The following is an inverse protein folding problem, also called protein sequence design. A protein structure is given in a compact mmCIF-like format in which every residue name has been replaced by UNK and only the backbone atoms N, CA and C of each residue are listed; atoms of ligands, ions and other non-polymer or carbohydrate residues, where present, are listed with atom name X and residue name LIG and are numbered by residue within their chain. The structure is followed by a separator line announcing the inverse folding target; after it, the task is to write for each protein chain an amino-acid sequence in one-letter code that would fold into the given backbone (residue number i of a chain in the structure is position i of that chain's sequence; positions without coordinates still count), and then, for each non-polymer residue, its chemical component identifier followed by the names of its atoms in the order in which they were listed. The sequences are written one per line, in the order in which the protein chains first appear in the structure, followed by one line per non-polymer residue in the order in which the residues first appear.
data_IF_930522780442
#
_entry.id   IF_930522780442
#
_cell.length_a   1.000
_cell.length_b   1.000
_cell.length_c   1.000
_cell.angle_alpha   90.00
_cell.angle_beta   90.00
_cell.angle_gamma   90.00
#
_symmetry.space_group_name_H-M   'P 1'
#
loop_
_entity.id
_entity.type
_entity.pdbx_description
1 polymer ?
#
# COMPACT_ATOMS: atom_id res chain seq x y z
N UNK A 1 -11.62 -1.75 37.87
CA UNK A 1 -11.06 -2.66 37.32
C UNK A 1 -10.81 -2.45 35.62
N UNK A 2 -9.72 -3.09 35.19
CA UNK A 2 -9.02 -2.50 33.86
C UNK A 2 -10.36 -3.28 32.61
N UNK A 3 -10.54 -1.89 31.85
CA UNK A 3 -11.58 -2.05 30.57
C UNK A 3 -11.01 -2.53 29.25
N UNK A 4 -10.68 -3.08 28.53
CA UNK A 4 -10.52 -3.15 27.19
C UNK A 4 -10.79 -2.11 26.19
N UNK A 5 -10.11 -1.24 26.13
CA UNK A 5 -10.28 -0.23 25.08
C UNK A 5 -10.20 -0.91 23.33
N UNK A 6 -11.16 -0.62 23.02
CA UNK A 6 -11.55 -1.25 21.65
C UNK A 6 -10.80 -0.66 20.67
N UNK A 7 -10.33 0.87 20.75
CA UNK A 7 -9.75 1.86 19.73
C UNK A 7 -8.05 1.70 19.72
N UNK A 8 -7.63 0.88 21.04
CA UNK A 8 -6.14 0.76 21.24
C UNK A 8 -5.57 -0.64 20.53
N UNK A 9 -6.44 -1.18 19.80
CA UNK A 9 -6.21 -2.97 19.11
C UNK A 9 -5.67 -2.57 18.41
N UNK A 10 -4.26 -3.38 18.09
CA UNK A 10 -3.45 -3.41 17.36
C UNK A 10 -3.36 -5.06 16.57
N UNK A 11 -2.60 -4.99 15.95
CA UNK A 11 -2.69 -6.79 14.96
C UNK A 11 -1.13 -7.03 14.62
N UNK A 12 -0.14 -7.41 14.81
CA UNK A 12 1.60 -7.94 14.62
C UNK A 12 1.67 -8.59 13.48
N UNK A 13 2.64 -8.64 12.98
CA UNK A 13 2.85 -10.02 12.08
C UNK A 13 4.10 -10.54 12.84
N UNK A 14 3.87 -11.75 13.15
CA UNK A 14 5.39 -12.67 13.59
C UNK A 14 5.65 -13.66 12.63
N UNK A 15 6.62 -13.43 12.32
CA UNK A 15 7.41 -14.96 11.47
C UNK A 15 6.56 -15.98 12.56
N UNK A 16 6.38 -17.16 11.22
CA UNK A 16 5.81 -18.37 11.97
C UNK A 16 7.17 -19.29 12.65
N UNK A 17 8.50 -19.05 12.14
CA UNK A 17 9.71 -19.65 12.68
C UNK A 17 10.67 -18.44 13.71
N UNK A 18 10.10 -17.00 14.08
CA UNK A 18 10.47 -16.33 14.88
C UNK A 18 11.18 -17.13 16.37
N UNK A 19 12.33 -16.72 16.22
CA UNK A 19 13.03 -17.35 17.59
C UNK A 19 12.05 -16.84 19.04
N UNK A 20 12.00 -18.16 19.72
CA UNK A 20 10.91 -17.60 20.86
C UNK A 20 9.86 -17.73 21.30
N UNK A 21 9.23 -17.52 19.63
CA UNK A 21 7.86 -18.08 19.17
C UNK A 21 7.15 -16.12 19.87
N UNK A 22 5.56 -15.96 19.76
CA UNK A 22 5.31 -15.14 19.63
C UNK A 22 5.54 -14.06 20.98
N UNK A 23 6.18 -14.64 22.23
CA UNK A 23 5.57 -14.56 23.40
C UNK A 23 7.41 -13.57 23.45
N UNK A 24 8.14 -14.05 22.46
CA UNK A 24 9.82 -13.75 22.85
C UNK A 24 9.81 -12.72 21.51
N UNK A 25 8.78 -12.09 20.45
CA UNK A 25 8.46 -10.96 20.17
C UNK A 25 8.00 -9.81 21.01
N UNK A 26 6.89 -10.52 21.40
CA UNK A 26 6.01 -9.30 21.95
C UNK A 26 6.52 -8.78 23.34
N UNK A 27 7.44 -9.49 24.14
CA UNK A 27 8.62 -8.87 25.29
C UNK A 27 9.59 -8.00 24.15
N UNK A 28 10.47 -8.00 22.90
CA UNK A 28 11.27 -7.35 22.33
C UNK A 28 10.57 -5.87 21.93
N UNK A 29 9.70 -6.65 20.92
CA UNK A 29 8.73 -5.21 20.30
C UNK A 29 7.60 -4.76 20.73
N UNK A 30 6.64 -5.23 21.57
CA UNK A 30 5.67 -4.47 21.88
C UNK A 30 5.72 -3.93 23.14
N UNK A 31 5.98 -4.69 24.63
CA UNK A 31 6.07 -4.37 26.13
C UNK A 31 7.41 -3.35 25.86
N UNK A 32 8.12 -2.91 25.35
CA UNK A 32 8.55 -1.44 25.66
C UNK A 32 7.78 -0.25 25.41
N UNK A 33 6.73 -0.52 24.06
CA UNK A 33 6.59 0.60 23.94
C UNK A 33 4.68 0.94 24.25
N UNK A 34 4.88 -0.55 24.45
CA UNK A 34 2.77 -0.69 25.47
C UNK A 34 2.74 -1.78 26.52
N UNK A 35 3.18 -1.44 27.82
CA UNK A 35 3.80 -1.79 28.55
C UNK A 35 2.14 -2.69 29.52
N UNK A 36 0.78 -1.83 29.24
CA UNK A 36 0.04 -2.81 29.45
C UNK A 36 -0.55 -3.09 28.07
N UNK A 37 -0.65 -3.54 27.59
CA UNK A 37 -0.57 -4.49 26.26
C UNK A 37 -0.72 -5.92 26.66
N UNK A 38 -1.64 -6.83 26.12
CA UNK A 38 -1.49 -8.32 25.97
C UNK A 38 -2.01 -8.48 24.91
N UNK A 39 -1.68 -10.60 24.70
CA UNK A 39 -1.87 -10.70 23.60
C UNK A 39 -3.13 -11.69 23.50
N UNK A 40 -4.47 -11.23 22.52
CA UNK A 40 -5.54 -11.85 22.50
C UNK A 40 -5.30 -13.61 21.60
N UNK A 41 -4.77 -14.54 22.59
CA UNK A 41 -4.63 -15.61 22.05
C UNK A 41 -5.94 -16.13 21.22
N UNK A 42 -6.77 -16.09 21.65
CA UNK A 42 -8.11 -16.65 20.65
C UNK A 42 -8.03 -16.11 19.56
N UNK A 43 -8.06 -14.88 19.26
CA UNK A 43 -7.53 -13.64 18.00
C UNK A 43 -6.52 -14.37 17.19
N UNK A 44 -5.52 -15.31 17.56
CA UNK A 44 -4.31 -15.36 16.99
C UNK A 44 -4.34 -16.26 15.81
N UNK A 45 -4.34 -15.95 14.44
CA UNK A 45 -4.10 -16.85 13.45
C UNK A 45 -2.70 -17.43 13.13
N UNK A 46 -2.66 -18.22 12.45
CA UNK A 46 -1.12 -18.90 11.74
C UNK A 46 -1.99 -18.94 9.59
N UNK A 47 -1.07 -18.23 9.24
CA UNK A 47 -1.22 -17.83 7.78
C UNK A 47 0.23 -18.07 7.04
N UNK A 48 -0.19 -18.04 5.54
CA UNK A 48 0.61 -17.43 4.38
C UNK A 48 0.37 -16.01 3.92
N UNK A 49 1.29 -15.21 3.94
CA UNK A 49 1.46 -14.35 3.09
C UNK A 49 1.69 -14.80 1.39
N UNK A 50 1.04 -13.74 0.52
CA UNK A 50 1.22 -14.18 -0.70
C UNK A 50 1.22 -12.97 -1.33
N UNK A 51 2.38 -12.04 -1.38
CA UNK A 51 2.61 -10.70 -2.38
C UNK A 51 2.00 -11.20 -3.54
N UNK A 52 0.80 -10.07 -4.03
CA UNK A 52 -0.21 -10.64 -5.27
C UNK A 52 1.06 -9.73 -6.39
N UNK A 53 1.07 -8.35 -5.93
CA UNK A 53 2.14 -8.08 -7.04
C UNK A 53 3.43 -8.67 -7.60
N UNK A 54 4.11 -9.26 -5.95
CA UNK A 54 5.72 -10.27 -6.31
C UNK A 54 4.87 -11.24 -7.66
N UNK A 55 4.05 -11.76 -7.34
CA UNK A 55 3.60 -12.89 -7.95
C UNK A 55 2.57 -13.13 -9.52
N UNK A 56 1.68 -12.08 -9.52
CA UNK A 56 0.48 -11.90 -10.42
C UNK A 56 0.90 -10.61 -11.01
N UNK A 57 1.63 -9.70 -10.53
CA UNK A 57 2.21 -8.39 -11.44
C UNK A 57 2.56 -8.92 -12.67
N UNK A 58 1.75 -8.11 -13.70
CA UNK A 58 1.88 -8.24 -15.29
C UNK A 58 2.45 -6.82 -15.38
N UNK A 59 3.97 -6.67 -15.37
CA UNK A 59 3.94 -4.85 -16.17
C UNK A 59 2.80 -4.38 -17.45
N UNK A 60 2.45 -3.29 -17.36
CA UNK A 60 1.89 -2.85 -18.69
C UNK A 60 2.90 -2.59 -19.31
N UNK A 61 2.85 -2.95 -20.71
CA UNK A 61 3.76 -2.62 -21.86
C UNK A 61 3.74 -0.97 -22.27
N UNK A 62 5.25 -0.45 -21.81
CA UNK A 62 5.63 0.74 -22.57
C UNK A 62 4.75 1.28 -23.51
N UNK A 63 4.50 2.13 -23.89
CA UNK A 63 3.47 3.07 -24.79
C UNK A 63 5.00 3.02 -26.24
N UNK A 64 4.76 2.69 -27.28
CA UNK A 64 5.79 2.69 -28.16
C UNK A 64 6.38 4.35 -28.60
N UNK A 65 7.16 4.56 -29.12
CA UNK A 65 7.50 6.39 -29.47
C UNK A 65 6.43 6.61 -30.44
N UNK A 66 5.87 5.93 -31.53
CA UNK A 66 5.20 6.65 -32.50
C UNK A 66 3.76 6.31 -31.64
N UNK A 67 3.00 5.99 -30.83
CA UNK A 67 2.02 6.17 -30.01
C UNK A 67 1.92 7.92 -29.16
N UNK A 68 3.66 7.42 -28.42
CA UNK A 68 3.95 9.15 -28.11
C UNK A 68 4.07 10.31 -28.48
N UNK A 69 4.43 9.44 -30.33
CA UNK A 69 4.54 10.90 -31.08
C UNK A 69 3.49 11.81 -31.47
N UNK A 70 1.81 10.36 -32.00
CA UNK A 70 0.57 10.97 -32.49
C UNK A 70 0.26 11.66 -31.20
N UNK A 71 0.24 11.12 -29.79
CA UNK A 71 -0.53 12.07 -28.92
C UNK A 71 -0.19 13.47 -28.66
N UNK A 72 1.27 13.36 -29.14
CA UNK A 72 1.85 15.22 -28.94
C UNK A 72 1.38 15.72 -30.07
N UNK A 73 1.29 15.70 -31.22
CA UNK A 73 0.98 16.13 -32.10
C UNK A 73 -0.51 16.38 -31.93
N UNK A 74 -1.37 15.55 -31.64
CA UNK A 74 -3.01 15.51 -31.44
C UNK A 74 -2.89 16.65 -30.29
N UNK A 75 -2.19 16.90 -29.47
CA UNK A 75 -2.11 17.79 -28.27
C UNK A 75 -2.20 19.63 -28.80
N UNK A 76 -0.76 19.15 -29.87
CA UNK A 76 -0.10 20.55 -30.26
C UNK A 76 -1.84 21.19 -31.08
N UNK A 77 -2.13 20.37 -31.92
CA UNK A 77 -3.00 20.64 -33.30
C UNK A 77 -4.42 21.05 -32.06
N UNK A 78 -4.58 20.52 -30.87
CA UNK A 78 -5.92 21.11 -29.95
C UNK A 78 -5.25 22.36 -29.15
N UNK A 79 -4.16 22.26 -29.09
CA UNK A 79 -4.00 23.86 -28.32
C UNK A 79 -3.91 24.77 -29.57
N UNK A 80 -3.22 24.52 -30.57
CA UNK A 80 -3.43 25.64 -31.67
C UNK A 80 -5.30 26.17 -31.66
N UNK A 81 -5.93 24.70 -31.92
CA UNK A 81 -7.00 25.28 -31.94
C UNK A 81 -7.84 25.79 -30.70
N UNK A 82 -7.55 25.42 -29.55
CA UNK A 82 -7.83 26.39 -28.36
C UNK A 82 -7.21 28.13 -28.22
N UNK A 83 -6.02 28.44 -29.15
CA UNK A 83 -5.41 29.59 -29.03
C UNK A 83 -6.13 30.33 -30.22
N UNK A 84 -6.65 29.55 -31.24
CA UNK A 84 -7.87 30.41 -31.88
C UNK A 84 -8.81 30.93 -31.83
N UNK A 85 -9.38 29.87 -30.99
CA UNK A 85 -10.78 30.61 -30.68
C UNK A 85 -10.57 31.65 -29.23
N UNK A 86 -9.51 31.71 -28.49
CA UNK A 86 -9.13 32.81 -27.72
C UNK A 86 -8.82 33.79 -28.49
N UNK A 87 -8.19 33.86 -29.30
CA UNK A 87 -7.44 35.07 -30.42
C UNK A 87 -8.35 35.47 -31.28
N UNK A 88 -8.91 34.69 -32.18
CA UNK A 88 -9.65 34.64 -33.03
C UNK A 88 -11.47 35.21 -32.55
N UNK A 89 -11.51 35.13 -31.72
CA UNK A 89 -12.96 35.63 -30.59
C UNK A 89 -13.14 37.19 -30.76
N UNK A 90 -12.69 37.83 -31.67
CA UNK A 90 -13.05 39.21 -32.15
C UNK A 90 -13.76 39.39 -33.30
#
# INVERSE_FOLDING_TARGET
EYEPDSELRDTEQVPLKEPGGIDAFFDREVLPHAPDAWIATDKTQIGYEISFARYFYKPAPLRTLAEIRADILALEQQSEGLLHRIVGGA
#
